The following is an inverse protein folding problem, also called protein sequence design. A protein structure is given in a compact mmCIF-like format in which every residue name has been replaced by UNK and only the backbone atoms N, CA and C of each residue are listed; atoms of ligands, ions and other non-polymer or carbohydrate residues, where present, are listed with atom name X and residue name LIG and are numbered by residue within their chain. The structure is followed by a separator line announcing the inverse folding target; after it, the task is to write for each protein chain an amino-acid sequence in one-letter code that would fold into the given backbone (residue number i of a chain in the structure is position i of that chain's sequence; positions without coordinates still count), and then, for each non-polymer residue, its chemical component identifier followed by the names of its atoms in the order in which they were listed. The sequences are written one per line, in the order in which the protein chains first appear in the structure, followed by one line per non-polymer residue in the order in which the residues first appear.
data_IF_951435086186
#
_entry.id   IF_951435086186
#
_cell.length_a   1.000
_cell.length_b   1.000
_cell.length_c   1.000
_cell.angle_alpha   90.00
_cell.angle_beta   90.00
_cell.angle_gamma   90.00
#
_symmetry.space_group_name_H-M   'P 1'
#
loop_
_entity.id
_entity.type
_entity.pdbx_description
1 polymer ?
#
# COMPACT_ATOMS: atom_id res chain seq x y z
N UNK A 1 16.90 1.97 -13.47
CA UNK A 1 16.62 1.33 -11.82
C UNK A 1 15.62 1.76 -11.83
N UNK A 2 15.31 3.86 -11.23
CA UNK A 2 13.79 3.79 -11.11
C UNK A 2 12.31 3.65 -11.50
N UNK A 3 12.60 4.02 -12.75
CA UNK A 3 11.02 3.08 -13.44
C UNK A 3 10.93 1.79 -13.03
N UNK A 4 11.83 0.31 -12.68
CA UNK A 4 11.16 -0.61 -12.46
C UNK A 4 10.29 -0.56 -10.92
N UNK A 5 10.93 0.21 -9.80
CA UNK A 5 10.37 0.16 -8.62
C UNK A 5 9.39 1.22 -8.69
N UNK A 6 8.86 1.92 -9.89
CA UNK A 6 7.93 2.92 -9.45
C UNK A 6 6.75 2.63 -8.89
N UNK A 7 6.18 1.57 -9.65
CA UNK A 7 4.43 0.94 -9.43
C UNK A 7 4.46 0.72 -7.40
N UNK A 8 5.74 0.44 -6.70
CA UNK A 8 5.63 0.27 -5.74
C UNK A 8 5.21 1.25 -4.89
N UNK A 9 5.89 2.47 -5.44
CA UNK A 9 5.68 4.05 -4.81
C UNK A 9 4.45 4.42 -5.43
N UNK A 10 3.76 4.52 -6.85
CA UNK A 10 2.83 5.17 -7.44
C UNK A 10 1.34 4.48 -7.09
N UNK A 11 1.56 3.23 -6.84
CA UNK A 11 0.32 2.14 -6.80
C UNK A 11 0.18 1.09 -5.55
N UNK A 12 1.24 0.73 -4.83
CA UNK A 12 1.12 0.03 -3.60
C UNK A 12 1.20 0.45 -2.49
N UNK A 13 2.54 1.69 -2.61
CA UNK A 13 2.40 2.47 -1.16
C UNK A 13 1.75 3.49 -1.41
N UNK A 14 0.94 4.04 -2.45
CA UNK A 14 -0.59 5.02 -2.45
C UNK A 14 -1.63 4.01 -1.69
N UNK A 15 -1.83 2.91 -1.87
CA UNK A 15 -2.84 2.06 -1.15
C UNK A 15 -2.82 1.84 0.07
N UNK A 16 -1.39 1.25 0.03
CA UNK A 16 -1.11 1.29 1.43
C UNK A 16 -1.08 2.60 2.73
N UNK A 17 -0.43 3.74 2.49
CA UNK A 17 -0.86 4.70 2.63
C UNK A 17 -1.97 5.40 3.35
N UNK A 18 -3.55 4.56 2.58
CA UNK A 18 -4.91 5.25 2.29
C UNK A 18 -5.45 4.72 3.25
N UNK A 19 -5.01 3.36 3.35
CA UNK A 19 -5.59 2.24 4.55
C UNK A 19 -5.07 2.75 5.72
N UNK A 20 -3.89 3.10 6.00
CA UNK A 20 -3.78 3.49 7.18
C UNK A 20 -4.32 4.41 7.59
N UNK A 21 -4.06 5.79 6.88
CA UNK A 21 -5.08 6.75 6.74
C UNK A 21 -6.47 7.07 7.59
N UNK A 22 -7.39 5.86 6.74
CA UNK A 22 -8.17 5.59 7.17
C UNK A 22 -8.75 4.83 8.14
N UNK A 23 -7.79 3.81 8.54
CA UNK A 23 -8.21 3.18 9.26
C UNK A 23 -7.80 4.05 11.25
N UNK A 24 -6.76 4.82 10.60
CA UNK A 24 -6.63 5.75 12.19
C UNK A 24 -7.63 6.37 12.12
N UNK A 25 -8.28 7.31 11.09
CA UNK A 25 -9.52 7.78 11.33
C UNK A 25 -11.03 7.49 11.96
N UNK A 26 -10.68 6.69 11.61
CA UNK A 26 -11.40 5.50 12.05
C UNK A 26 -12.02 5.20 13.22
N UNK A 27 -10.52 4.55 13.71
CA UNK A 27 -10.13 4.61 15.48
C UNK A 27 -10.45 5.82 16.10
N UNK A 28 -10.13 6.90 15.95
CA UNK A 28 -10.42 8.07 16.61
C UNK A 28 -11.57 8.41 16.31
N UNK A 29 -12.45 8.13 15.82
CA UNK A 29 -13.86 8.67 15.72
C UNK A 29 -14.62 8.48 17.41
N UNK A 30 -14.35 6.81 17.44
CA UNK A 30 -14.36 5.98 19.03
C UNK A 30 -13.53 6.29 20.04
N UNK A 31 -12.37 6.58 19.72
CA UNK A 31 -11.53 6.38 21.00
C UNK A 31 -10.41 8.10 21.04
N UNK A 32 -9.80 8.24 22.30
CA UNK A 32 -9.28 9.56 22.50
C UNK A 32 -7.58 9.38 21.91
N UNK A 33 -7.23 10.05 21.82
CA UNK A 33 -5.60 10.12 21.38
C UNK A 33 -5.30 9.14 22.72
N UNK A 34 -4.22 8.58 22.38
CA UNK A 34 -2.97 7.79 23.10
C UNK A 34 -2.55 9.11 23.82
N UNK A 35 -2.20 8.48 25.37
CA UNK A 35 -1.21 9.77 26.04
C UNK A 35 0.55 9.30 25.83
N UNK A 36 0.60 7.62 25.76
CA UNK A 36 2.05 7.78 25.85
C UNK A 36 2.77 7.11 24.47
N UNK A 37 3.75 7.45 24.18
CA UNK A 37 4.41 7.01 23.10
C UNK A 37 4.69 5.43 22.70
N UNK A 38 4.69 4.90 23.99
CA UNK A 38 4.27 3.38 23.76
C UNK A 38 3.06 2.74 23.07
N UNK A 39 2.13 3.07 24.11
CA UNK A 39 0.60 3.17 23.22
C UNK A 39 0.50 3.35 21.92
N UNK A 40 0.71 4.57 21.26
CA UNK A 40 0.87 5.41 19.67
C UNK A 40 1.75 4.36 18.91
N UNK A 41 2.79 3.64 19.64
CA UNK A 41 3.92 3.07 18.73
C UNK A 41 3.02 1.30 18.43
N UNK A 42 2.27 1.11 19.78
CA UNK A 42 1.56 -0.17 19.12
C UNK A 42 0.17 -0.22 18.41
N UNK A 43 -0.46 1.37 19.14
CA UNK A 43 -1.50 1.42 17.51
C UNK A 43 -1.01 1.63 16.40
N UNK A 44 -0.16 2.01 16.21
CA UNK A 44 0.10 2.28 14.93
C UNK A 44 0.60 0.98 14.05
N UNK A 45 1.57 0.34 14.45
CA UNK A 45 2.14 -1.18 14.50
C UNK A 45 0.73 -2.00 14.31
N UNK A 46 0.31 -1.89 14.40
CA UNK A 46 -1.31 -3.22 14.38
C UNK A 46 -2.15 -2.09 12.81
N UNK A 47 -2.63 -1.01 13.12
CA UNK A 47 -2.95 -0.37 11.70
C UNK A 47 -1.79 -0.44 10.75
N UNK A 48 -0.29 -0.29 10.65
CA UNK A 48 0.47 -1.21 9.37
C UNK A 48 0.47 -2.24 8.87
N UNK A 49 0.19 -3.06 10.21
CA UNK A 49 -0.10 -4.65 9.93
C UNK A 49 -1.35 -5.02 9.17
N UNK A 50 -2.56 -4.31 9.83
CA UNK A 50 -3.92 -4.36 8.81
C UNK A 50 -4.11 -3.94 7.57
N UNK A 51 -3.35 -2.65 7.88
CA UNK A 51 -3.49 -1.82 6.21
C UNK A 51 -2.49 -2.39 5.25
N UNK A 52 -1.75 -3.30 5.60
CA UNK A 52 -0.91 -3.95 4.84
C UNK A 52 -1.41 -5.29 3.85
N UNK A 53 -2.04 -6.34 4.59
CA UNK A 53 -3.26 -7.17 4.42
C UNK A 53 -4.01 -6.67 3.81
N UNK A 54 -4.92 -5.43 3.94
CA UNK A 54 -6.32 -5.04 2.99
C UNK A 54 -5.70 -4.40 1.55
N UNK A 55 -4.84 -4.48 1.57
CA UNK A 55 -3.96 -3.79 -0.11
C UNK A 55 -4.31 -4.99 -1.22
N UNK A 56 -5.00 -5.10 -1.86
CA UNK A 56 -5.66 -6.53 -2.57
C UNK A 56 -4.44 -6.79 -3.47
N UNK A 57 -3.85 -7.61 -4.11
CA UNK A 57 -2.85 -8.29 -4.46
C UNK A 57 -2.95 -7.86 -6.22
N UNK A 58 -4.13 -7.72 -6.34
CA UNK A 58 -4.26 -7.25 -7.83
C UNK A 58 -4.05 -5.48 -7.92
N UNK A 59 -4.39 -5.02 -6.92
CA UNK A 59 -3.23 -3.37 -6.44
C UNK A 59 -1.48 -3.78 -7.08
N UNK A 60 -1.39 -4.42 -6.53
CA UNK A 60 0.51 -4.43 -6.27
C UNK A 60 0.09 -5.37 -8.34
N UNK A 61 -0.25 -5.93 -8.87
CA UNK A 61 0.23 -7.12 -10.13
C UNK A 61 -0.24 -5.74 -11.33
N UNK A 62 -1.59 -4.62 -10.85
CA UNK A 62 -2.21 -4.28 -11.97
C UNK A 62 -1.04 -2.81 -11.95
N UNK A 63 -0.51 -2.17 -10.79
CA UNK A 63 0.76 -1.33 -10.58
C UNK A 63 2.12 -1.85 -11.86
N UNK A 64 2.21 -3.22 -11.60
CA UNK A 64 3.09 -3.59 -12.69
C UNK A 64 3.25 -3.53 -14.26
N UNK A 65 1.45 -4.04 -14.07
CA UNK A 65 1.32 -4.23 -16.04
C UNK A 65 1.28 -2.70 -16.49
N UNK A 66 0.72 -1.77 -15.93
CA UNK A 66 0.45 -0.52 -16.15
C UNK A 66 2.02 0.29 -16.41
N UNK A 67 2.62 -0.12 -15.92
CA UNK A 67 4.42 0.16 -15.98
C UNK A 67 5.06 -0.57 -16.66
N UNK A 68 4.25 -1.77 -17.93
CA UNK A 68 4.94 -2.64 -19.21
C UNK A 68 5.93 -3.54 -18.20
N UNK A 69 6.08 -3.47 -16.91
CA UNK A 69 7.18 -4.56 -16.58
C UNK A 69 6.73 -5.91 -16.00
N UNK A 70 5.28 -6.53 -16.59
CA UNK A 70 4.79 -7.40 -16.98
C UNK A 70 4.18 -7.81 -18.00
N UNK A 71 4.44 -8.53 -18.58
CA UNK A 71 3.98 -8.96 -19.85
C UNK A 71 2.49 -9.79 -19.90
N UNK A 72 1.58 -9.11 -20.52
CA UNK A 72 0.21 -9.66 -20.20
C UNK A 72 -0.10 -10.23 -22.16
N UNK A 73 0.77 -9.97 -22.72
CA UNK A 73 0.01 -11.05 -24.16
C UNK A 73 1.62 -11.18 -24.96
N UNK A 74 1.13 -11.88 -26.08
CA UNK A 74 2.27 -12.49 -27.24
C UNK A 74 2.75 -11.07 -27.55
N UNK A 75 2.10 -10.05 -28.33
CA UNK A 75 3.06 -8.97 -28.33
C UNK A 75 3.30 -8.33 -27.35
N UNK A 76 3.43 -8.34 -26.19
CA UNK A 76 4.28 -7.67 -24.84
C UNK A 76 5.55 -8.65 -24.51
N UNK A 77 5.63 -9.84 -25.48
CA UNK A 77 6.94 -10.60 -25.15
C UNK A 77 8.03 -9.82 -25.49
N UNK A 78 8.30 -9.07 -26.61
CA UNK A 78 9.03 -8.78 -27.47
C UNK A 78 9.22 -7.66 -27.36
N UNK A 79 8.60 -6.60 -26.46
CA UNK A 79 8.75 -5.13 -26.22
C UNK A 79 10.32 -5.34 -25.30
N UNK A 80 11.42 -4.73 -25.35
CA UNK A 80 12.23 -4.50 -25.11
C UNK A 80 12.98 -4.16 -23.54
#
# INVERSE_FOLDING_TARGET
VTGICQPMDVSVMKAFKNHIMNAYLQYHLEHPFLATAREKRALMSRLVAEAWDAVPATVITNGFIKAGLIPTGPRDRSAR
#
